data_IF_736615582706
#
_entry.id   IF_736615582706
#
_cell.length_a   1.000
_cell.length_b   1.000
_cell.length_c   1.000
_cell.angle_alpha   90.00
_cell.angle_beta   90.00
_cell.angle_gamma   90.00
#
_symmetry.space_group_name_H-M   'P 1'
#
loop_
_entity.id
_entity.type
_entity.pdbx_description
1 polymer ?
#
# COMPACT_ATOMS: atom_id res chain seq x y z
N UNK A 1 -3.39 8.26 -25.86
CA UNK A 1 -3.90 9.27 -24.75
C UNK A 1 -4.20 7.82 -23.95
N UNK A 2 -3.47 8.32 -22.82
CA UNK A 2 -4.04 7.74 -21.47
C UNK A 2 -4.37 9.20 -20.61
N UNK A 3 -4.97 9.90 -20.78
CA UNK A 3 -5.34 10.63 -19.46
C UNK A 3 -5.58 10.53 -18.66
N UNK A 4 -5.08 11.10 -17.12
CA UNK A 4 -4.93 10.77 -15.60
C UNK A 4 -3.82 9.89 -15.24
N UNK A 5 -2.47 10.39 -16.08
CA UNK A 5 -1.62 9.88 -14.79
C UNK A 5 -1.49 10.79 -13.87
N UNK A 6 -1.81 10.16 -12.31
CA UNK A 6 -1.46 10.20 -11.46
C UNK A 6 0.59 10.32 -11.18
N UNK A 7 1.15 11.13 -11.39
CA UNK A 7 3.02 11.31 -11.62
C UNK A 7 3.25 10.18 -10.35
N UNK A 8 4.53 9.18 -11.41
CA UNK A 8 5.37 8.39 -10.12
C UNK A 8 5.56 8.87 -8.66
N UNK A 9 6.30 9.91 -9.21
CA UNK A 9 6.44 11.24 -8.20
C UNK A 9 5.73 11.78 -7.40
N UNK A 10 4.32 11.66 -7.42
CA UNK A 10 3.29 12.09 -6.65
C UNK A 10 3.39 11.93 -5.47
N UNK A 11 3.03 12.97 -4.32
CA UNK A 11 2.80 12.72 -2.91
C UNK A 11 1.60 12.44 -2.44
N UNK A 12 1.32 11.61 -0.97
CA UNK A 12 0.44 11.47 -0.88
C UNK A 12 -0.98 12.52 -0.58
N UNK A 13 -0.51 13.38 -0.45
CA UNK A 13 -1.23 14.75 -0.37
C UNK A 13 -2.08 15.39 -1.77
N UNK A 14 -1.30 14.75 -3.12
CA UNK A 14 -1.60 14.98 -4.08
C UNK A 14 -2.77 13.79 -4.27
N UNK A 15 -2.61 12.52 -4.41
CA UNK A 15 -2.89 11.56 -4.38
C UNK A 15 -4.25 11.91 -3.82
N UNK A 16 -4.21 12.36 -2.24
CA UNK A 16 -5.53 12.46 -1.72
C UNK A 16 -6.53 13.05 -2.37
N UNK A 17 -5.92 14.46 -2.79
CA UNK A 17 -6.38 15.77 -2.90
C UNK A 17 -7.28 15.40 -4.50
N UNK A 18 -6.87 14.62 -5.16
CA UNK A 18 -7.13 13.60 -6.03
C UNK A 18 -8.16 12.44 -5.96
N UNK A 19 -8.52 12.02 -5.18
CA UNK A 19 -9.35 11.10 -4.64
C UNK A 19 -10.73 11.79 -4.03
N UNK A 20 -10.22 12.94 -3.81
CA UNK A 20 -11.71 14.05 -3.18
C UNK A 20 -11.82 13.01 -1.79
N UNK A 21 -10.90 12.95 -1.02
CA UNK A 21 -11.46 11.74 0.19
C UNK A 21 -10.59 13.46 1.25
N UNK A 22 -11.24 12.72 2.35
CA UNK A 22 -11.15 13.59 3.43
C UNK A 22 -9.71 13.09 4.11
N UNK A 23 -9.47 13.48 5.14
CA UNK A 23 -8.01 13.10 6.07
C UNK A 23 -8.61 11.49 6.25
N UNK A 24 -9.54 11.70 7.12
CA UNK A 24 -10.33 10.28 7.75
C UNK A 24 -10.77 9.09 6.08
N UNK A 25 -11.05 9.72 5.72
CA UNK A 25 -11.64 8.72 4.07
C UNK A 25 -10.80 8.05 4.10
N UNK A 26 -9.36 8.79 3.81
CA UNK A 26 -7.91 8.70 3.38
C UNK A 26 -7.44 7.30 3.97
N UNK A 27 -7.08 8.01 5.22
CA UNK A 27 -6.74 7.04 6.51
C UNK A 27 -7.54 5.45 6.37
N UNK A 28 -9.01 5.31 6.17
CA UNK A 28 -9.84 4.10 5.87
C UNK A 28 -9.22 3.46 4.51
N UNK A 29 -9.17 4.15 3.62
CA UNK A 29 -8.16 4.19 1.80
C UNK A 29 -6.96 3.68 2.68
N UNK A 30 -6.03 3.82 3.38
CA UNK A 30 -4.74 3.42 3.15
C UNK A 30 -4.68 1.89 4.47
N UNK A 31 -5.65 2.13 5.18
CA UNK A 31 -5.26 0.78 5.67
C UNK A 31 -6.62 -0.75 4.79
N UNK A 32 -7.35 -0.25 4.01
CA UNK A 32 -8.03 -1.05 3.65
C UNK A 32 -6.84 -1.52 2.50
N UNK A 33 -6.03 -0.22 1.41
CA UNK A 33 -5.05 -1.18 0.77
C UNK A 33 -4.18 -2.08 1.64
N UNK A 34 -3.89 -1.60 2.51
CA UNK A 34 -2.86 -2.28 3.27
C UNK A 34 -3.11 -3.67 3.99
N UNK A 35 -4.29 -3.89 4.08
CA UNK A 35 -4.72 -4.95 4.47
C UNK A 35 -4.54 -5.97 2.77
N UNK A 36 -4.94 -5.89 2.03
CA UNK A 36 -5.27 -6.31 0.79
C UNK A 36 -3.11 -6.99 0.39
N UNK A 37 -2.61 -5.31 0.22
CA UNK A 37 -0.95 -6.34 0.37
C UNK A 37 -0.46 -6.52 1.57
N UNK A 38 -1.39 -6.75 2.62
CA UNK A 38 -0.96 -7.85 3.71
C UNK A 38 -0.92 -9.48 3.33
N UNK A 39 -2.50 -9.87 2.27
CA UNK A 39 -3.03 -10.91 2.41
C UNK A 39 -1.85 -10.98 0.77
N UNK A 40 -2.13 -10.47 0.02
CA UNK A 40 -0.92 -10.44 -1.13
C UNK A 40 0.38 -10.84 -1.14
N UNK A 41 1.06 -10.29 -0.38
CA UNK A 41 2.05 -10.52 -0.02
C UNK A 41 2.69 -11.96 1.27
N UNK A 42 1.47 -11.74 2.28
CA UNK A 42 1.70 -13.71 2.48
C UNK A 42 1.13 -14.82 1.89
N UNK A 43 0.68 -14.33 0.78
CA UNK A 43 0.37 -15.69 -0.11
C UNK A 43 1.14 -15.82 -1.39
N UNK A 44 2.17 -14.33 -1.44
CA UNK A 44 3.43 -14.29 -2.76
C UNK A 44 3.95 -13.41 -2.07
N UNK A 45 5.44 -13.60 -0.71
CA UNK A 45 6.03 -12.69 -0.23
C UNK A 45 7.24 -12.43 -1.30
N UNK A 46 7.35 -12.55 -2.57
CA UNK A 46 8.14 -12.39 -3.58
C UNK A 46 7.71 -10.78 -4.32
N UNK A 47 6.19 -11.01 -4.12
CA UNK A 47 5.41 -10.07 -5.24
C UNK A 47 6.35 -8.69 -5.47
N UNK A 48 5.82 -8.29 -6.82
CA UNK A 48 6.12 -6.78 -6.63
C UNK A 48 5.10 -6.46 -7.75
N UNK A 49 4.48 -4.83 -7.12
CA UNK A 49 3.85 -4.11 -8.32
C UNK A 49 3.50 -4.34 -9.68
N UNK A 50 4.35 -4.67 -10.44
CA UNK A 50 4.36 -4.93 -11.91
C UNK A 50 4.63 -6.28 -12.29
N UNK A 51 4.50 -7.42 -11.70
CA UNK A 51 4.49 -8.84 -11.57
C UNK A 51 3.05 -9.22 -11.02
N UNK A 52 1.78 -8.36 -10.39
CA UNK A 52 0.82 -8.97 -10.22
C UNK A 52 0.03 -8.80 -11.32
N UNK A 53 -0.82 -10.12 -11.79
CA UNK A 53 -1.59 -10.11 -13.03
C UNK A 53 -2.58 -9.44 -12.64
N UNK A 54 -2.81 -8.73 -14.32
CA UNK A 54 -4.07 -8.23 -14.37
C UNK A 54 -5.57 -8.56 -13.41
N UNK A 55 -5.80 -9.56 -13.71
CA UNK A 55 -7.18 -9.85 -12.93
C UNK A 55 -6.94 -9.86 -11.45
N UNK A 56 -5.93 -10.27 -10.99
CA UNK A 56 -5.59 -9.88 -9.42
C UNK A 56 -6.01 -8.37 -9.08
N UNK A 57 -5.13 -7.67 -9.74
CA UNK A 57 -5.60 -6.23 -9.72
C UNK A 57 -6.47 -5.51 -10.26
N UNK A 58 -7.64 -6.18 -11.18
CA UNK A 58 -8.68 -5.73 -10.76
C UNK A 58 -10.00 -6.06 -9.76
N UNK A 59 -9.90 -7.44 -9.62
CA UNK A 59 -10.42 -7.99 -8.52
C UNK A 59 -9.97 -6.92 -7.23
N UNK A 60 -8.87 -6.93 -7.14
CA UNK A 60 -8.36 -5.88 -5.52
C UNK A 60 -9.18 -4.59 -5.58
N UNK A 61 -8.96 -3.77 -6.79
CA UNK A 61 -9.57 -2.63 -7.07
C UNK A 61 -11.05 -2.34 -6.98
N UNK A 62 -11.57 -3.70 -7.04
CA UNK A 62 -13.28 -3.86 -6.68
C UNK A 62 -13.62 -4.23 -5.44
N UNK A 63 -12.67 -4.67 -4.76
CA UNK A 63 -12.54 -5.36 -3.29
C UNK A 63 -12.63 -4.28 -2.56
N UNK A 64 -11.50 -3.22 -2.92
CA UNK A 64 -11.31 -1.76 -2.29
C UNK A 64 -12.44 -0.84 -2.49
N UNK A 65 -13.23 -0.55 -4.23
CA UNK A 65 -14.21 0.31 -4.30
C UNK A 65 -15.11 -0.16 -3.29
N UNK A 66 -15.57 -1.59 -3.46
CA UNK A 66 -17.00 -2.33 -2.71
C UNK A 66 -16.59 -1.83 -1.33
N UNK A 67 -15.62 -1.98 -0.52
CA UNK A 67 -14.93 -1.43 0.99
C UNK A 67 -15.52 -0.04 1.29
N UNK A 68 -14.77 0.82 0.64
CA UNK A 68 -14.97 2.30 0.06
C UNK A 68 -16.78 2.71 0.74
N UNK A 69 -17.21 1.93 -0.34
CA UNK A 69 -18.64 2.71 -0.90
C UNK A 69 -19.61 1.62 0.08
N UNK A 70 -19.48 0.70 0.94
CA UNK A 70 -19.59 -0.08 1.89
C UNK A 70 -19.33 1.19 3.11
N UNK A 71 -18.47 2.30 3.82
CA UNK A 71 -18.21 2.81 4.73
C UNK A 71 -18.52 3.88 3.71
N UNK A 72 -19.37 4.26 2.99
CA UNK A 72 -20.00 5.81 2.30
C UNK A 72 -18.44 7.05 1.91
N UNK A 73 -17.20 6.25 1.48
CA UNK A 73 -16.44 6.89 1.38
C UNK A 73 -16.27 6.64 -0.45
N UNK A 74 -16.21 7.84 -0.95
CA UNK A 74 -16.02 7.78 -2.78
C UNK A 74 -15.15 6.74 -3.14
N UNK A 75 -15.83 6.83 -4.24
CA UNK A 75 -14.55 5.17 -4.60
C UNK A 75 -13.08 6.05 -5.31
N UNK A 76 -12.44 5.42 -5.34
CA UNK A 76 -11.08 5.92 -5.97
C UNK A 76 -10.86 5.55 -7.49
N UNK A 77 -10.48 6.19 -8.31
CA UNK A 77 -9.97 5.93 -9.79
C UNK A 77 -8.33 5.27 -9.77
N UNK A 78 -8.38 4.53 -10.39
CA UNK A 78 -7.23 2.93 -10.47
C UNK A 78 -5.77 3.71 -10.68
N UNK A 79 -5.82 5.39 -11.07
CA UNK A 79 -4.38 5.69 -11.13
C UNK A 79 -4.09 6.38 -9.63
N UNK A 80 -5.10 6.35 -8.58
CA UNK A 80 -4.80 6.65 -7.35
C UNK A 80 -4.41 5.14 -6.16
N UNK A 81 -5.11 4.47 -6.83
CA UNK A 81 -5.09 2.86 -6.20
C UNK A 81 -3.55 2.49 -6.89
N UNK A 82 -3.31 2.15 -8.42
CA UNK A 82 -2.42 1.85 -8.66
C UNK A 82 -0.79 2.56 -8.16
N UNK A 83 -1.15 3.93 -7.51
CA UNK A 83 0.33 4.56 -6.92
C UNK A 83 0.23 3.66 -5.72
N UNK A 84 -0.89 3.83 -4.89
CA UNK A 84 -0.84 3.51 -3.22
C UNK A 84 -0.57 2.30 -3.26
N UNK A 85 -0.58 1.36 -4.05
CA UNK A 85 -0.53 -0.18 -4.36
C UNK A 85 0.90 -0.32 -4.44
N UNK A 86 1.68 0.81 -5.77
CA UNK A 86 2.91 0.45 -6.39
C UNK A 86 3.96 0.95 -4.94
N UNK A 87 3.63 1.70 -4.24
CA UNK A 87 3.91 2.65 -3.35
C UNK A 87 4.20 1.44 -1.88
N UNK A 88 3.25 0.78 -1.87
CA UNK A 88 3.24 0.24 -0.37
C UNK A 88 3.99 -1.27 -0.10
N UNK A 89 3.62 -1.74 -1.42
CA UNK A 89 4.76 -3.23 -1.94
C UNK A 89 6.01 -3.14 -1.63
N UNK A 90 6.69 -1.66 -2.82
CA UNK A 90 7.52 -1.11 -2.57
C UNK A 90 8.30 -0.92 -1.24
N UNK A 91 7.66 -0.12 -0.63
CA UNK A 91 7.94 -0.32 1.01
C UNK A 91 8.21 -1.23 2.40
N UNK A 92 7.09 -1.95 1.82
CA UNK A 92 7.45 -3.02 2.64
C UNK A 92 8.62 -3.96 2.29
N UNK A 93 9.29 -4.41 0.41
CA UNK A 93 9.87 -5.34 0.31
C UNK A 93 11.34 -4.06 0.45
N UNK A 94 11.52 -2.88 0.95
CA UNK A 94 12.46 -2.69 1.07
C UNK A 94 12.59 -2.40 2.75
N UNK A 95 11.90 -3.17 3.47
CA UNK A 95 11.66 -2.89 4.95
C UNK A 95 12.06 -4.21 5.22
N UNK A 96 11.55 -5.12 4.01
CA UNK A 96 12.00 -6.57 4.14
C UNK A 96 13.62 -7.15 4.52
N UNK A 97 13.81 -5.61 3.06
CA UNK A 97 15.59 -6.01 2.42
C UNK A 97 16.66 -5.40 3.62
N UNK A 98 16.11 -5.06 4.70
CA UNK A 98 16.83 -4.25 5.46
C UNK A 98 17.18 -5.30 6.14
N UNK A 99 18.77 -5.91 6.13
CA UNK A 99 19.60 -6.89 7.43
C UNK A 99 18.78 -6.14 8.93
N UNK A 100 18.32 -7.15 9.71
CA UNK A 100 18.14 -6.83 11.42
C UNK A 100 19.55 -6.51 11.49
N UNK A 101 19.48 -4.78 11.75
CA UNK A 101 20.78 -4.72 12.34
C UNK A 101 20.60 -4.90 13.40
N UNK A 102 21.39 -5.68 14.13
CA UNK A 102 21.79 -6.29 15.46
C UNK A 102 21.40 -5.49 16.47
N UNK A 103 20.32 -6.47 16.74
CA UNK A 103 19.51 -5.99 18.57
C UNK A 103 20.88 -7.16 19.48
N UNK A 104 21.83 -6.54 19.77
CA UNK A 104 22.85 -7.15 20.57
C UNK A 104 23.13 -6.17 21.23
N UNK A 105 22.38 -5.17 22.44
CA UNK A 105 23.35 -4.94 23.84
C UNK A 105 22.47 -5.50 24.51
N UNK A 106 23.77 -5.03 25.32
CA UNK A 106 23.30 -5.62 26.89
C UNK A 106 22.95 -6.90 27.74
N UNK A 107 24.13 -8.11 27.69
CA UNK A 107 23.97 -8.99 28.47
C UNK A 107 25.53 -9.27 29.04
N UNK A 108 25.82 -8.57 29.56
CA UNK A 108 27.05 -9.03 30.30
C UNK A 108 27.39 -7.95 31.78
N UNK A 109 26.42 -8.86 32.78
CA UNK A 109 26.51 -8.52 33.89
C UNK A 109 27.59 -10.10 34.35
N UNK A 110 28.71 -9.82 34.27
CA UNK A 110 29.61 -10.66 35.08
C UNK A 110 30.07 -10.03 36.47
N UNK A 111 29.86 -10.76 37.06
CA UNK A 111 30.68 -10.35 38.49
C UNK A 111 31.92 -10.28 38.73
N UNK A 112 32.66 -9.97 39.20
CA UNK A 112 33.93 -10.51 40.08
C UNK A 112 34.61 -9.00 41.37
#
# INVERSE_FOLDING_TARGET
>A
MLQFELKKGAKTHEAQMRAGHTRLQWDRFYNITKAEINDLVEENPDVSWPTVPGDVLASMFDRVNAQLRAENIPEVQYDVFSWRMARAISYRNTSNSKPRAKSATASATESS
#
